data_IF_801356281451
#
_entry.id   IF_801356281451
#
_cell.length_a   1.000
_cell.length_b   1.000
_cell.length_c   1.000
_cell.angle_alpha   90.00
_cell.angle_beta   90.00
_cell.angle_gamma   90.00
#
_symmetry.space_group_name_H-M   'P 1'
#
loop_
_entity.id
_entity.type
_entity.pdbx_description
1 polymer ?
#
# COMPACT_ATOMS: atom_id res chain seq x y z
N UNK A 1 -16.54 31.28 3.84
CA UNK A 1 -15.34 30.49 4.82
C UNK A 1 -15.76 29.66 5.06
N UNK A 2 -15.16 28.35 4.76
CA UNK A 2 -16.17 27.43 5.07
C UNK A 2 -15.18 26.51 6.17
N UNK A 3 -15.62 26.71 7.70
CA UNK A 3 -14.78 25.93 8.86
C UNK A 3 -15.32 24.48 9.02
N UNK A 4 -14.87 23.65 8.71
CA UNK A 4 -14.61 22.16 9.14
C UNK A 4 -14.34 21.81 10.16
N UNK A 5 -14.66 21.47 11.38
CA UNK A 5 -14.19 20.67 12.28
C UNK A 5 -13.60 19.58 12.03
N UNK A 6 -11.85 19.86 12.26
CA UNK A 6 -11.37 18.30 11.54
C UNK A 6 -11.50 17.25 12.43
N UNK A 7 -12.34 16.09 12.72
CA UNK A 7 -11.98 14.82 13.43
C UNK A 7 -10.88 14.79 14.24
N UNK A 8 -10.10 15.23 14.98
CA UNK A 8 -8.92 14.58 15.20
C UNK A 8 -8.37 13.81 14.81
N UNK A 9 -9.05 12.63 15.32
CA UNK A 9 -8.68 10.59 15.02
C UNK A 9 -9.69 10.61 13.82
N UNK A 10 -9.03 9.67 12.64
CA UNK A 10 -9.62 9.58 11.85
C UNK A 10 -10.36 7.93 12.54
N UNK A 11 -11.49 7.86 11.28
CA UNK A 11 -12.21 6.39 11.47
C UNK A 11 -11.11 5.17 11.90
N UNK A 12 -11.52 4.62 12.56
CA UNK A 12 -10.28 3.60 12.29
C UNK A 12 -10.14 2.40 11.27
N UNK A 13 -11.01 2.74 10.78
CA UNK A 13 -10.54 1.68 9.15
C UNK A 13 -9.95 2.18 8.06
N UNK A 14 -9.63 3.68 8.62
CA UNK A 14 -8.89 4.44 7.75
C UNK A 14 -7.30 4.66 8.05
N UNK A 15 -7.39 3.71 9.68
CA UNK A 15 -5.88 4.08 10.30
C UNK A 15 -5.42 1.95 10.09
N UNK A 16 -6.22 1.76 9.43
CA UNK A 16 -5.62 0.09 8.96
C UNK A 16 -4.80 -0.33 8.24
N UNK A 17 -3.65 -0.93 9.05
CA UNK A 17 -2.21 -1.11 8.15
C UNK A 17 -2.41 -2.06 6.84
N UNK A 18 -2.12 -1.54 5.43
CA UNK A 18 -2.35 -2.14 4.27
C UNK A 18 -1.58 -3.80 4.24
N UNK A 19 -2.39 -4.33 3.74
CA UNK A 19 -1.74 -6.11 3.82
C UNK A 19 -1.24 -6.22 2.39
N UNK A 20 -0.22 -7.17 2.23
CA UNK A 20 0.54 -6.60 0.62
C UNK A 20 -0.55 -7.76 0.26
N UNK A 21 -0.61 -8.41 -1.50
CA UNK A 21 -1.48 -8.95 -2.12
C UNK A 21 -0.29 -10.11 -1.79
N UNK A 22 -1.06 -11.18 -2.50
CA UNK A 22 -0.22 -12.41 -3.12
C UNK A 22 0.49 -12.19 -4.10
N UNK A 23 1.67 -12.38 -4.25
CA UNK A 23 2.96 -11.96 -5.29
C UNK A 23 2.46 -12.80 -6.32
N UNK A 24 3.07 -13.25 -7.74
CA UNK A 24 3.38 -13.94 -8.34
C UNK A 24 3.75 -15.09 -8.04
N UNK A 25 3.57 -16.34 -8.77
CA UNK A 25 3.93 -18.34 -8.16
C UNK A 25 5.03 -17.64 -7.90
N UNK A 26 6.09 -17.73 -6.88
CA UNK A 26 7.47 -18.17 -6.47
C UNK A 26 8.16 -19.72 -8.19
N UNK A 27 7.25 -20.35 -8.48
CA UNK A 27 7.55 -21.75 -9.27
C UNK A 27 6.78 -21.58 -10.34
N UNK A 28 6.68 -21.92 -11.14
CA UNK A 28 6.28 -22.15 -12.44
C UNK A 28 6.03 -22.02 -13.58
N UNK A 29 5.72 -22.88 -15.32
CA UNK A 29 6.57 -21.99 -16.24
C UNK A 29 5.08 -21.05 -16.50
N UNK A 30 5.30 -19.74 -16.77
CA UNK A 30 4.53 -18.75 -17.23
C UNK A 30 5.51 -17.81 -18.45
N UNK A 31 5.03 -17.72 -19.61
CA UNK A 31 5.57 -16.28 -20.55
C UNK A 31 4.99 -15.06 -20.27
N UNK A 32 5.08 -14.45 -19.96
CA UNK A 32 4.87 -12.92 -19.59
C UNK A 32 5.70 -12.02 -20.68
N UNK A 33 4.67 -11.69 -22.04
CA UNK A 33 5.17 -10.32 -22.69
C UNK A 33 6.23 -9.29 -22.22
N UNK A 34 7.09 -9.30 -23.02
CA UNK A 34 7.99 -7.80 -22.52
C UNK A 34 6.99 -6.50 -22.13
N UNK A 35 5.52 -6.47 -23.53
CA UNK A 35 5.12 -5.14 -22.77
C UNK A 35 3.84 -5.45 -21.84
N UNK A 36 3.88 -6.57 -21.53
CA UNK A 36 2.78 -6.86 -20.29
C UNK A 36 3.60 -6.97 -18.86
N UNK A 37 5.06 -7.59 -18.78
CA UNK A 37 5.33 -7.46 -18.02
C UNK A 37 6.06 -6.21 -17.53
N UNK A 38 6.47 -5.02 -18.42
CA UNK A 38 6.28 -3.61 -17.73
C UNK A 38 5.39 -3.06 -17.46
N UNK A 39 4.40 -3.91 -17.78
CA UNK A 39 3.09 -2.71 -17.30
C UNK A 39 2.68 -3.56 -15.62
N UNK A 40 3.33 -4.43 -15.68
CA UNK A 40 3.04 -5.24 -14.70
C UNK A 40 3.67 -5.04 -12.96
N UNK A 41 5.08 -4.55 -13.61
CA UNK A 41 5.71 -3.81 -12.90
C UNK A 41 6.12 -2.46 -12.87
N UNK A 42 5.21 -1.59 -13.50
CA UNK A 42 4.58 -0.35 -13.15
C UNK A 42 3.23 0.06 -12.19
N UNK A 43 2.65 -1.00 -12.47
CA UNK A 43 1.52 -1.09 -11.43
C UNK A 43 2.08 -1.58 -9.97
N UNK A 44 3.13 -2.84 -9.96
CA UNK A 44 3.58 -3.07 -8.62
C UNK A 44 4.16 -1.77 -8.05
N UNK A 45 5.09 -1.21 -8.98
CA UNK A 45 6.00 0.32 -7.84
C UNK A 45 4.64 0.83 -8.00
N UNK A 46 3.59 1.75 -8.75
CA UNK A 46 2.80 2.53 -8.00
C UNK A 46 1.93 2.09 -6.65
N UNK A 47 1.69 0.84 -6.92
CA UNK A 47 0.64 0.40 -4.97
C UNK A 47 2.07 0.34 -4.52
N UNK A 48 3.50 -0.26 -4.33
CA UNK A 48 3.91 -0.02 -3.28
C UNK A 48 4.12 1.99 -3.05
N UNK A 49 4.28 2.82 -4.09
CA UNK A 49 4.32 3.89 -3.85
C UNK A 49 2.99 4.63 -3.03
N UNK A 50 1.91 4.13 -3.49
CA UNK A 50 0.14 4.15 -2.39
C UNK A 50 0.68 3.82 -0.95
N UNK A 51 1.19 2.67 -0.85
CA UNK A 51 1.01 1.59 0.24
C UNK A 51 2.13 2.33 1.38
N UNK A 52 3.38 2.66 0.87
CA UNK A 52 4.25 3.22 1.43
C UNK A 52 3.81 4.77 2.08
N UNK A 53 3.37 5.79 1.39
CA UNK A 53 2.15 6.71 1.57
C UNK A 53 1.73 6.70 2.78
N UNK A 54 0.65 5.56 2.41
CA UNK A 54 -0.38 5.61 3.85
C UNK A 54 0.16 4.78 4.99
N UNK A 55 0.90 3.78 4.77
CA UNK A 55 2.01 3.47 6.09
C UNK A 55 2.45 4.56 7.07
N UNK A 56 3.28 5.60 6.15
CA UNK A 56 3.25 6.93 6.82
C UNK A 56 2.70 7.63 7.38
N UNK A 57 1.31 7.59 6.67
CA UNK A 57 -0.03 8.77 7.26
C UNK A 57 -0.63 7.94 8.59
N UNK A 58 -0.32 6.62 8.64
CA UNK A 58 -1.20 5.93 9.69
C UNK A 58 0.19 6.17 10.99
N UNK A 59 1.19 6.09 10.51
CA UNK A 59 2.19 5.97 11.79
C UNK A 59 2.23 7.39 12.42
N UNK A 60 1.71 8.53 11.80
CA UNK A 60 1.73 9.73 11.56
C UNK A 60 0.65 9.97 12.64
N UNK A 61 -0.57 9.23 12.54
CA UNK A 61 -1.94 9.26 13.82
C UNK A 61 -1.88 8.24 14.57
N UNK A 62 -1.00 7.13 14.60
CA UNK A 62 -0.98 6.46 15.75
C UNK A 62 0.05 6.27 16.41
N UNK A 63 1.23 7.17 15.97
CA UNK A 63 2.44 6.88 16.69
C UNK A 63 3.47 5.59 16.63
N UNK A 64 2.77 4.37 15.89
CA UNK A 64 3.26 3.16 15.62
C UNK A 64 3.30 2.76 13.93
N UNK A 65 4.46 2.24 13.71
CA UNK A 65 4.98 1.91 12.70
C UNK A 65 4.23 0.46 12.27
N UNK A 66 3.37 0.44 10.71
CA UNK A 66 2.77 -0.67 10.25
C UNK A 66 3.93 -1.92 10.22
N UNK A 67 3.24 -3.18 10.20
CA UNK A 67 4.42 -3.85 10.53
C UNK A 67 5.07 -4.46 8.93
N UNK A 68 5.92 -4.42 9.24
CA UNK A 68 6.90 -4.72 7.76
C UNK A 68 6.30 -6.03 7.39
N UNK A 69 5.35 -6.72 6.46
CA UNK A 69 5.55 -7.61 5.95
C UNK A 69 6.65 -8.08 5.65
N UNK A 70 7.34 -8.85 5.78
CA UNK A 70 9.12 -9.22 5.67
C UNK A 70 9.14 -10.70 5.79
N UNK A 71 8.81 -11.47 4.19
CA UNK A 71 9.53 -12.34 3.30
C UNK A 71 8.64 -13.27 3.03
#
# INVERSE_FOLDING_TARGET
MVVRTVKETPAAELLRCPVAPAGLPAQGEAEIPPAWRAAIIRLAKSRTEVADQLVRLIQFHTGSACPTHGD
#
